data_IF_652340144207
#
_entry.id   IF_652340144207
#
_cell.length_a   1.000
_cell.length_b   1.000
_cell.length_c   1.000
_cell.angle_alpha   90.00
_cell.angle_beta   90.00
_cell.angle_gamma   90.00
#
_symmetry.space_group_name_H-M   'P 1'
#
loop_
_entity.id
_entity.type
_entity.pdbx_description
1 polymer ?
#
# COMPACT_ATOMS: atom_id res chain seq x y z
N UNK A 1 -14.62 -7.80 -26.65
CA UNK A 1 -14.44 -8.97 -25.78
C UNK A 1 -12.93 -9.41 -25.93
N UNK A 2 -11.87 -8.75 -25.63
CA UNK A 2 -10.58 -8.97 -25.82
C UNK A 2 -9.64 -8.84 -24.55
N UNK A 3 -9.84 -9.02 -22.99
CA UNK A 3 -9.16 -8.06 -22.40
C UNK A 3 -8.93 -9.60 -20.94
N UNK A 4 -9.18 -10.43 -21.21
CA UNK A 4 -9.47 -11.43 -20.13
C UNK A 4 -8.26 -12.06 -20.50
N UNK A 5 -8.07 -12.34 -21.52
CA UNK A 5 -6.12 -13.80 -21.95
C UNK A 5 -5.34 -12.93 -21.74
N UNK A 6 -5.40 -11.50 -21.14
CA UNK A 6 -4.02 -11.42 -21.17
C UNK A 6 -3.36 -11.54 -19.51
N UNK A 7 -4.23 -11.88 -18.54
CA UNK A 7 -4.14 -11.71 -17.03
C UNK A 7 -3.55 -13.19 -16.65
N UNK A 8 -4.37 -14.40 -17.74
CA UNK A 8 -4.25 -15.26 -16.80
C UNK A 8 -2.86 -16.37 -17.26
N UNK A 9 -2.01 -15.32 -18.98
CA UNK A 9 -1.09 -15.92 -19.07
C UNK A 9 -0.05 -15.70 -18.15
N UNK A 10 -0.14 -14.47 -17.64
CA UNK A 10 1.27 -13.82 -16.22
C UNK A 10 0.94 -14.86 -15.51
N UNK A 11 -0.43 -15.29 -14.63
CA UNK A 11 0.21 -16.57 -13.55
C UNK A 11 0.53 -17.42 -13.81
N UNK A 12 0.81 -18.17 -15.07
CA UNK A 12 1.58 -19.09 -15.69
C UNK A 12 2.91 -18.73 -16.21
N UNK A 13 3.28 -18.13 -16.39
CA UNK A 13 4.56 -17.65 -16.70
C UNK A 13 5.66 -18.12 -15.69
N UNK A 14 6.76 -18.89 -15.56
CA UNK A 14 7.92 -19.01 -14.86
C UNK A 14 8.85 -18.20 -14.29
N UNK A 15 8.06 -16.33 -14.42
CA UNK A 15 8.41 -15.46 -13.50
C UNK A 15 7.44 -15.09 -13.06
N UNK A 16 6.15 -15.77 -12.48
CA UNK A 16 4.80 -14.97 -11.89
C UNK A 16 5.73 -15.92 -10.07
N UNK A 17 5.83 -17.21 -10.24
CA UNK A 17 6.61 -17.57 -9.05
C UNK A 17 7.64 -16.65 -8.67
N UNK A 18 8.83 -16.64 -9.22
CA UNK A 18 9.74 -15.64 -8.46
C UNK A 18 9.55 -14.23 -8.21
N UNK A 19 8.50 -13.24 -8.86
CA UNK A 19 8.18 -12.45 -8.55
C UNK A 19 7.49 -12.78 -7.05
N UNK A 20 6.16 -13.81 -6.85
CA UNK A 20 6.17 -13.77 -5.57
C UNK A 20 6.68 -14.23 -4.50
N UNK A 21 8.01 -14.94 -4.68
CA UNK A 21 9.29 -14.96 -4.33
C UNK A 21 9.81 -13.93 -3.58
N UNK A 22 10.03 -13.01 -4.61
CA UNK A 22 10.59 -11.43 -3.76
C UNK A 22 9.22 -11.17 -2.83
N UNK A 23 8.24 -10.89 -3.14
CA UNK A 23 7.36 -10.57 -2.15
C UNK A 23 6.95 -11.08 -0.96
N UNK A 24 6.99 -12.49 -0.90
CA UNK A 24 7.05 -13.31 -0.03
C UNK A 24 8.86 -13.24 1.40
N UNK A 25 9.84 -13.01 0.59
CA UNK A 25 10.80 -12.66 1.26
C UNK A 25 10.96 -11.32 1.96
N UNK A 26 9.86 -10.84 1.60
CA UNK A 26 9.78 -9.17 2.46
C UNK A 26 8.28 -9.35 3.65
N UNK A 27 7.62 -10.28 3.44
CA UNK A 27 6.90 -10.37 4.84
C UNK A 27 7.22 -10.15 5.89
N UNK A 28 8.20 -10.36 6.75
CA UNK A 28 8.55 -10.43 7.76
C UNK A 28 8.90 -8.95 8.12
N UNK A 29 9.74 -8.16 7.00
CA UNK A 29 9.61 -6.73 6.55
C UNK A 29 8.11 -5.96 6.57
N UNK A 30 7.24 -6.89 6.17
CA UNK A 30 5.81 -5.76 6.04
C UNK A 30 5.42 -5.72 7.41
N UNK A 31 5.43 -7.13 8.11
CA UNK A 31 4.83 -7.30 9.39
C UNK A 31 5.41 -6.35 10.36
N UNK A 32 7.07 -6.09 10.85
CA UNK A 32 7.86 -5.42 11.04
C UNK A 32 7.45 -3.80 11.27
N UNK A 33 7.11 -3.45 10.05
CA UNK A 33 6.61 -1.79 10.03
C UNK A 33 5.07 -1.96 10.15
N UNK A 34 4.14 -2.53 9.94
CA UNK A 34 2.97 -2.72 10.75
C UNK A 34 2.78 -2.80 11.99
N UNK A 35 3.48 -3.27 12.78
CA UNK A 35 4.07 -3.05 14.01
C UNK A 35 4.85 -2.02 14.72
N UNK A 36 5.17 -1.15 14.18
CA UNK A 36 5.72 0.11 14.05
C UNK A 36 5.12 0.31 15.04
N UNK A 37 5.60 1.39 16.52
CA UNK A 37 4.45 2.34 17.38
C UNK A 37 3.71 3.53 16.85
N UNK A 38 5.08 4.00 16.64
CA UNK A 38 4.70 5.80 15.48
C UNK A 38 3.77 5.27 14.41
N UNK A 39 3.71 4.33 13.79
CA UNK A 39 2.56 3.88 12.53
C UNK A 39 1.79 3.66 13.33
N UNK A 40 1.54 2.66 14.22
CA UNK A 40 0.48 2.14 14.69
C UNK A 40 -0.54 3.74 15.42
N UNK A 41 0.28 4.17 16.32
CA UNK A 41 -0.41 5.68 16.56
C UNK A 41 -0.72 6.38 16.20
N UNK A 42 -0.14 6.69 14.79
CA UNK A 42 -0.84 7.96 13.63
C UNK A 42 -2.15 6.76 13.08
N UNK A 43 -2.31 5.67 12.77
CA UNK A 43 -3.77 4.96 12.10
C UNK A 43 -4.36 4.98 13.71
N UNK A 44 -4.09 4.86 14.65
CA UNK A 44 -5.12 5.13 15.81
C UNK A 44 -5.59 6.38 15.80
N UNK A 45 -4.58 7.40 15.89
CA UNK A 45 -5.14 8.82 15.60
C UNK A 45 -6.34 8.92 14.86
N UNK A 46 -5.58 9.06 13.76
CA UNK A 46 -6.55 8.66 12.03
C UNK A 46 -8.17 8.50 12.68
N UNK A 47 -8.17 6.99 13.27
CA UNK A 47 -9.56 6.32 13.22
C UNK A 47 -10.68 7.24 14.12
N UNK A 48 -9.93 7.58 15.13
CA UNK A 48 -9.72 8.78 16.31
C UNK A 48 -10.70 10.04 15.97
N UNK A 49 -10.23 10.34 15.17
CA UNK A 49 -10.95 12.08 14.10
C UNK A 49 -11.92 12.26 13.85
N UNK A 50 -12.46 10.84 13.47
CA UNK A 50 -14.38 10.72 12.94
C UNK A 50 -14.57 11.34 11.73
N UNK A 51 -13.74 11.38 11.11
CA UNK A 51 -13.73 11.41 9.10
C UNK A 51 -14.55 10.71 8.81
N UNK A 52 -15.54 11.45 8.24
CA UNK A 52 -17.06 11.11 7.68
C UNK A 52 -16.58 9.79 6.34
N UNK A 53 -17.54 9.20 6.25
CA UNK A 53 -16.79 8.38 4.56
C UNK A 53 -16.96 9.77 3.43
N UNK A 54 -18.15 10.35 3.50
CA UNK A 54 -18.38 11.62 2.56
C UNK A 54 -17.27 12.61 2.69
N UNK A 55 -16.66 12.72 3.60
CA UNK A 55 -15.46 13.43 3.49
C UNK A 55 -13.97 12.80 2.81
N UNK A 56 -13.94 11.67 3.42
CA UNK A 56 -12.89 11.02 2.62
C UNK A 56 -13.23 10.97 1.25
N UNK A 57 -14.46 10.61 0.23
CA UNK A 57 -14.68 10.83 -0.76
C UNK A 57 -14.84 12.22 -1.20
N UNK A 58 -14.97 12.83 -0.91
CA UNK A 58 -14.51 14.24 -1.05
C UNK A 58 -13.03 14.88 -1.11
N UNK A 59 -12.39 14.11 -0.12
CA UNK A 59 -10.55 14.31 -0.07
C UNK A 59 -10.33 13.45 -1.27
N UNK A 60 -10.59 12.78 -2.05
CA UNK A 60 -10.00 11.36 -2.33
C UNK A 60 -10.24 11.90 -3.91
N UNK A 61 -12.00 13.12 -4.39
CA UNK A 61 -11.58 13.46 -5.83
C UNK A 61 -10.81 14.59 -5.74
N UNK A 62 -10.99 15.56 -4.28
CA UNK A 62 -9.69 16.50 -4.86
C UNK A 62 -8.73 15.92 -4.83
N UNK A 63 -8.09 15.13 -4.42
CA UNK A 63 -6.67 14.42 -4.53
C UNK A 63 -6.17 14.27 -5.77
N UNK A 64 -7.33 13.52 -6.69
CA UNK A 64 -7.36 13.15 -8.05
C UNK A 64 -7.00 14.06 -9.02
N UNK A 65 -8.04 15.34 -8.77
CA UNK A 65 -8.49 16.11 -9.45
C UNK A 65 -7.04 17.18 -9.39
N UNK A 66 -6.63 17.63 -8.47
CA UNK A 66 -5.56 18.52 -8.24
C UNK A 66 -4.02 17.89 -7.70
N UNK A 67 -3.24 18.06 -8.34
CA UNK A 67 -2.23 17.62 -8.24
C UNK A 67 -1.18 18.45 -6.85
N UNK A 68 -1.50 19.77 -6.63
CA UNK A 68 -0.82 20.52 -5.84
C UNK A 68 -1.95 20.66 -4.32
N UNK A 69 -2.79 19.70 -4.17
CA UNK A 69 -3.37 19.65 -3.29
C UNK A 69 -3.39 19.68 -1.55
N UNK A 70 -3.38 20.89 -0.80
CA UNK A 70 -2.28 20.43 0.18
C UNK A 70 -2.32 19.39 1.23
N UNK A 71 -3.07 18.74 0.69
CA UNK A 71 -3.27 17.28 1.53
C UNK A 71 -2.13 16.41 1.33
N UNK A 72 -1.82 16.90 -0.44
CA UNK A 72 -0.48 15.57 -0.87
C UNK A 72 0.67 15.81 0.32
N UNK A 73 0.83 17.13 0.10
CA UNK A 73 2.25 17.43 1.07
C UNK A 73 2.06 17.07 2.64
N UNK A 74 0.77 17.45 3.19
CA UNK A 74 0.57 16.80 4.46
C UNK A 74 0.55 15.25 4.85
N UNK A 75 0.20 14.67 4.17
CA UNK A 75 0.24 13.28 4.18
C UNK A 75 1.71 12.70 3.59
N UNK A 76 2.25 13.58 2.78
CA UNK A 76 3.92 12.61 2.92
C UNK A 76 4.79 13.77 3.38
N UNK A 77 4.56 13.90 4.46
CA UNK A 77 5.39 14.86 5.42
C UNK A 77 5.04 14.11 7.24
N UNK A 78 5.50 14.92 8.08
CA UNK A 78 5.77 14.99 9.92
C UNK A 78 6.08 13.40 9.64
N UNK A 79 6.17 12.95 11.01
CA UNK A 79 6.56 11.88 11.83
C UNK A 79 6.55 10.32 11.14
N UNK A 80 4.92 10.46 10.93
CA UNK A 80 4.49 8.75 10.05
C UNK A 80 5.15 9.09 8.79
N UNK A 81 4.90 9.85 8.02
CA UNK A 81 6.05 9.85 6.56
C UNK A 81 7.40 9.52 6.72
N UNK A 82 8.14 10.05 7.39
CA UNK A 82 8.98 10.32 7.49
C UNK A 82 9.38 8.61 8.24
N UNK A 83 9.35 8.03 8.79
CA UNK A 83 9.27 7.02 9.58
C UNK A 83 8.86 5.69 8.95
N UNK A 84 7.93 5.97 7.54
CA UNK A 84 8.26 5.16 6.51
C UNK A 84 8.94 5.26 5.66
N UNK A 85 9.81 6.58 5.10
CA UNK A 85 11.03 6.62 4.26
C UNK A 85 12.12 6.03 5.00
N UNK A 86 12.37 6.29 6.42
CA UNK A 86 13.25 5.35 6.80
C UNK A 86 13.30 4.01 6.53
N UNK A 87 12.34 3.23 6.39
CA UNK A 87 11.87 1.77 6.83
C UNK A 87 11.75 0.98 4.95
N UNK A 88 11.13 2.08 3.98
CA UNK A 88 11.70 1.81 2.88
C UNK A 88 12.85 1.79 2.55
N UNK A 89 14.25 3.00 3.11
CA UNK A 89 15.33 2.32 2.37
C UNK A 89 16.15 1.51 2.77
N UNK A 90 15.72 0.60 4.03
CA UNK A 90 15.95 -0.28 4.76
C UNK A 90 16.02 -1.89 3.55
N UNK A 91 15.76 -1.63 2.55
CA UNK A 91 15.34 -2.58 1.23
C UNK A 91 15.46 -2.12 0.14
N UNK A 92 16.24 -2.51 -0.65
CA UNK A 92 16.54 -1.75 -2.17
C UNK A 92 15.55 -2.36 -3.45
N UNK A 93 14.54 -3.10 -2.70
CA UNK A 93 13.30 -3.42 -3.40
C UNK A 93 12.10 -2.69 -3.02
N UNK A 94 11.55 -2.29 -2.11
CA UNK A 94 10.99 -1.60 -1.61
C UNK A 94 10.85 0.08 -2.66
N UNK A 95 10.11 0.15 -2.58
CA UNK A 95 10.47 1.99 -3.64
C UNK A 95 8.89 2.80 -2.96
N UNK A 96 7.80 2.17 -2.32
CA UNK A 96 6.89 3.05 -1.86
C UNK A 96 6.22 2.19 -0.54
N UNK A 97 5.81 3.07 0.36
CA UNK A 97 5.18 2.53 1.49
C UNK A 97 3.96 3.50 1.71
N UNK A 98 3.14 3.37 2.37
CA UNK A 98 1.63 3.78 2.81
C UNK A 98 0.86 3.45 3.82
N UNK A 99 0.22 4.05 4.41
CA UNK A 99 -0.98 3.59 5.75
C UNK A 99 -1.94 4.05 5.14
N UNK A 100 -3.18 2.88 5.36
CA UNK A 100 -4.32 3.09 5.13
C UNK A 100 -5.12 3.00 6.69
N UNK A 101 -6.20 3.61 6.85
CA UNK A 101 -7.16 3.50 8.38
C UNK A 101 -8.02 2.52 8.05
N UNK A 102 -9.03 2.68 8.92
CA UNK A 102 -10.47 1.65 8.88
C UNK A 102 -11.44 1.87 8.17
N UNK A 103 -11.30 2.90 7.06
CA UNK A 103 -11.80 3.66 5.78
C UNK A 103 -11.43 3.24 4.86
N UNK A 104 -10.07 3.01 4.74
CA UNK A 104 -9.19 3.02 3.47
C UNK A 104 -8.66 4.22 3.40
N UNK A 105 -8.69 5.17 4.17
CA UNK A 105 -8.41 6.62 3.96
C UNK A 105 -6.86 6.55 4.15
N UNK A 106 -5.82 7.29 3.54
CA UNK A 106 -4.49 7.30 3.53
C UNK A 106 -4.33 8.20 4.86
N UNK A 107 -3.25 8.05 5.70
CA UNK A 107 -2.77 8.56 7.44
C UNK A 107 -1.49 9.17 6.73
N UNK A 108 -0.64 8.27 5.84
CA UNK A 108 0.54 8.91 5.48
C UNK A 108 0.96 7.54 4.19
N UNK A 109 2.20 8.44 3.99
CA UNK A 109 2.43 8.07 2.72
C UNK A 109 4.12 8.15 2.41
N UNK A 110 4.72 7.47 2.28
CA UNK A 110 6.40 7.51 1.86
C UNK A 110 6.65 8.49 0.72
N UNK A 111 6.08 8.56 -0.53
CA UNK A 111 5.58 9.45 -1.30
C UNK A 111 4.26 9.31 -2.03
N UNK A 112 4.00 10.47 -2.69
CA UNK A 112 2.06 10.49 -2.99
C UNK A 112 1.94 9.27 -3.63
N UNK A 113 0.69 8.74 -3.58
CA UNK A 113 0.13 8.30 -4.01
C UNK A 113 -0.48 8.25 -5.46
N UNK A 114 -1.50 7.68 -6.03
CA UNK A 114 -2.42 7.62 -7.43
C UNK A 114 -3.96 8.38 -6.87
N UNK A 115 -4.17 7.87 -5.79
CA UNK A 115 -5.23 8.07 -4.78
C UNK A 115 -5.41 8.54 -3.52
N UNK A 116 -6.17 9.07 -2.70
CA UNK A 116 -6.34 9.24 -1.72
C UNK A 116 -6.67 8.02 -0.42
N UNK A 117 -8.08 7.48 -1.35
CA UNK A 117 -9.12 6.65 -0.84
C UNK A 117 -8.75 4.75 -1.28
N UNK A 118 -8.37 3.81 -0.85
CA UNK A 118 -7.40 2.49 -0.90
C UNK A 118 -8.73 1.44 -0.87
N UNK A 119 -9.76 2.00 0.33
CA UNK A 119 -10.82 1.05 0.71
C UNK A 119 -11.67 0.67 -0.51
N UNK A 120 -11.82 0.54 -1.39
CA UNK A 120 -12.22 -0.16 -3.35
C UNK A 120 -11.00 -1.62 -3.58
N UNK A 121 -9.64 -1.19 -3.27
CA UNK A 121 -9.01 -1.80 -3.19
C UNK A 121 -8.55 -3.03 -2.68
N UNK A 122 -7.82 -4.18 -3.62
CA UNK A 122 -7.80 -5.70 -3.08
C UNK A 122 -6.39 -5.48 -1.74
N UNK A 123 -5.64 -4.88 -1.57
CA UNK A 123 -4.84 -4.49 -0.80
C UNK A 123 -5.57 -4.66 1.06
N UNK A 124 -6.05 -2.93 0.62
CA UNK A 124 -6.63 -3.13 1.81
C UNK A 124 -8.11 -3.68 2.18
N UNK A 125 -8.82 -4.12 1.80
CA UNK A 125 -10.62 -5.58 1.29
C UNK A 125 -9.70 -6.53 1.76
N UNK A 126 -8.60 -7.41 1.49
CA UNK A 126 -7.86 -8.47 2.03
C UNK A 126 -7.44 -8.66 3.15
N UNK A 127 -6.25 -7.34 3.78
CA UNK A 127 -6.15 -7.24 4.96
C UNK A 127 -6.78 -6.40 5.97
N UNK A 128 -7.38 -5.29 6.02
CA UNK A 128 -8.08 -4.87 6.98
C UNK A 128 -9.31 -5.36 6.78
N UNK A 129 -10.31 -5.43 5.42
CA UNK A 129 -11.65 -6.10 5.36
C UNK A 129 -12.00 -7.52 5.91
N UNK A 130 -11.00 -8.44 5.19
CA UNK A 130 -10.52 -10.30 5.59
C UNK A 130 -9.62 -10.32 6.47
N UNK A 131 -9.44 -9.46 7.22
CA UNK A 131 -8.38 -10.04 8.41
C UNK A 131 -7.20 -10.92 7.93
N UNK A 132 -7.17 -10.60 7.18
CA UNK A 132 -5.42 -11.61 6.64
C UNK A 132 -4.66 -10.55 6.86
N UNK A 133 -3.76 -11.06 7.87
CA UNK A 133 -2.49 -10.60 8.13
C UNK A 133 -1.27 -10.07 7.54
N UNK A 134 -1.26 -11.15 6.33
CA UNK A 134 -0.25 -10.58 4.57
C UNK A 134 -1.39 -10.69 3.37
N UNK A 135 -1.22 -9.84 2.63
CA UNK A 135 -2.14 -10.35 1.06
C UNK A 135 -0.85 -10.05 0.11
N UNK A 136 -0.76 -10.38 -1.11
CA UNK A 136 0.26 -10.23 -2.30
C UNK A 136 -0.50 -9.93 -3.59
N UNK A 137 -0.70 -9.12 -3.59
CA UNK A 137 -1.47 -8.87 -4.83
C UNK A 137 -0.85 -9.53 -6.26
N UNK A 138 -1.56 -8.94 -7.61
CA UNK A 138 -1.01 -9.33 -8.53
C UNK A 138 -0.02 -8.63 -9.26
N UNK A 139 0.97 -8.71 -9.79
CA UNK A 139 1.99 -8.08 -10.42
C UNK A 139 1.41 -7.07 -11.55
N UNK A 140 1.86 -5.65 -11.17
CA UNK A 140 1.72 -4.78 -12.31
C UNK A 140 2.83 -4.13 -12.78
N UNK A 141 2.30 -3.93 -14.34
CA UNK A 141 3.25 -2.82 -14.51
C UNK A 141 2.70 -0.98 -14.78
N UNK A 142 3.34 -0.77 -13.67
CA UNK A 142 3.55 0.98 -13.65
C UNK A 142 3.27 1.47 -15.31
N UNK A 143 2.36 1.98 -16.02
CA UNK A 143 2.07 2.89 -17.09
C UNK A 143 2.69 3.51 -17.84
N UNK A 144 3.37 4.61 -16.35
CA UNK A 144 3.48 5.58 -16.00
C UNK A 144 5.50 5.40 -16.80
N UNK A 145 6.24 4.45 -15.59
CA UNK A 145 7.10 4.61 -15.67
C UNK A 145 7.65 3.32 -16.32
N UNK A 146 6.74 2.15 -16.86
CA UNK A 146 7.26 0.85 -17.27
C UNK A 146 7.42 -0.02 -16.38
N UNK A 147 7.34 0.22 -15.01
CA UNK A 147 8.26 -0.93 -13.99
C UNK A 147 7.29 -1.54 -13.83
N UNK A 148 7.51 -2.78 -13.88
CA UNK A 148 6.86 -3.94 -13.03
C UNK A 148 7.15 -4.06 -11.79
N UNK A 149 5.98 -4.24 -10.92
CA UNK A 149 5.70 -4.09 -9.17
C UNK A 149 4.48 -5.05 -9.10
N UNK A 150 5.04 -4.99 -7.79
CA UNK A 150 4.33 -5.81 -6.88
C UNK A 150 4.10 -5.28 -5.42
N UNK A 151 2.39 -5.14 -4.96
CA UNK A 151 2.38 -5.03 -3.96
C UNK A 151 2.40 -6.09 -2.93
N UNK A 152 3.08 -5.82 -1.33
CA UNK A 152 2.99 -6.54 -0.33
C UNK A 152 1.81 -5.74 0.47
N UNK A 153 0.64 -6.13 1.05
CA UNK A 153 0.41 -5.60 2.30
C UNK A 153 -0.07 -6.31 3.89
N UNK A 154 0.02 -5.73 4.65
CA UNK A 154 0.21 -5.71 5.95
C UNK A 154 -0.95 -5.31 6.60
N UNK A 155 -1.67 -6.90 7.85
CA UNK A 155 -2.56 -5.86 8.41
C UNK A 155 -2.29 -4.98 9.72
N UNK A 156 -2.74 -4.03 10.14
CA UNK A 156 -1.83 -3.06 11.03
C UNK A 156 -3.05 -3.05 12.36
N UNK A 157 -2.45 -2.99 13.28
CA UNK A 157 -3.34 -3.50 14.66
C UNK A 157 -2.86 -2.90 15.90
N UNK A 158 -4.00 -2.35 16.40
CA UNK A 158 -3.64 -1.48 17.75
C UNK A 158 -3.96 -2.98 19.21
N UNK A 159 -3.13 -3.08 19.73
CA UNK A 159 -3.37 -4.32 20.36
C UNK A 159 -4.00 -5.52 20.27
N UNK A 160 -5.65 -6.07 20.11
CA UNK A 160 -6.00 -6.77 19.89
C UNK A 160 -6.93 -6.65 18.78
N UNK A 161 -7.14 -5.28 18.66
CA UNK A 161 -7.99 -4.99 17.29
C UNK A 161 -7.27 -4.20 15.77
N UNK A 162 -7.83 -4.86 14.90
CA UNK A 162 -7.68 -4.36 13.39
C UNK A 162 -7.92 -2.48 13.24
N UNK A 163 -6.50 -2.18 13.12
CA UNK A 163 -6.72 -0.57 13.07
C UNK A 163 -6.27 0.28 11.45
N UNK A 164 -5.83 -0.36 10.83
CA UNK A 164 -5.88 -0.30 9.27
C UNK A 164 -4.85 -1.45 8.18
N UNK A 165 -4.20 -0.71 7.15
CA UNK A 165 -3.44 -1.54 6.42
C UNK A 165 -2.45 -0.67 6.27
N UNK A 166 -0.72 -1.40 6.28
CA UNK A 166 -0.18 -1.03 5.08
C UNK A 166 0.33 -1.86 4.47
N UNK A 167 0.58 -1.17 3.13
CA UNK A 167 1.37 -1.39 1.65
C UNK A 167 2.37 -0.97 1.35
N UNK A 168 2.93 -2.13 1.10
CA UNK A 168 4.58 -1.74 0.37
C UNK A 168 4.66 -2.07 -1.04
N UNK A 169 4.66 -1.03 -2.00
CA UNK A 169 5.16 -1.79 -3.37
C UNK A 169 6.71 -1.74 -3.76
N UNK A 170 6.79 -2.83 -4.17
CA UNK A 170 7.95 -3.53 -4.55
C UNK A 170 8.48 -3.56 -6.04
N UNK A 171 9.47 -3.20 -6.49
CA UNK A 171 10.29 -2.83 -8.15
C UNK A 171 9.84 -4.70 -8.11
N UNK A 172 10.12 -5.20 -9.14
CA UNK A 172 10.38 -6.31 -9.86
C UNK A 172 11.29 -6.43 -10.39
N UNK A 173 12.51 -6.28 -10.29
CA UNK A 173 13.78 -6.39 -11.23
C UNK A 173 13.09 -7.59 -12.84
N UNK A 174 14.07 -6.85 -13.87
CA UNK A 174 13.77 -7.34 -15.53
C UNK A 174 14.44 -9.09 -15.15
N UNK A 175 15.16 -9.29 -14.37
CA UNK A 175 15.55 -10.77 -14.34
C UNK A 175 14.57 -11.97 -13.70
N UNK A 176 13.61 -11.26 -12.81
CA UNK A 176 12.92 -12.03 -12.62
C UNK A 176 11.01 -12.14 -13.18
N UNK A 177 11.02 -11.47 -14.46
CA UNK A 177 10.30 -11.56 -15.12
C UNK A 177 10.09 -12.83 -16.23
N UNK A 178 11.68 -13.08 -16.59
CA UNK A 178 11.85 -14.47 -17.29
C UNK A 178 12.26 -15.65 -16.77
#
# INVERSE_FOLDING_TARGET
>A
MAVIGAVVWLLQAPGAARVREIAYARAPLAERIASDPVLVAAVSAKNASGESADDVQRKDREWMANPKAPLRAELTRGACADRLRAMVKEDAFVVEAFLADAQGALVCASRETSDYWQGDEPKWQKTYGEEKRLFIDEPAQDTSTGVHAIQLSALVSSGSRKAGSLTLTLKIPPSALH
#
